data_IF_929758985580
#
_entry.id   IF_929758985580
#
_cell.length_a   1.000
_cell.length_b   1.000
_cell.length_c   1.000
_cell.angle_alpha   90.00
_cell.angle_beta   90.00
_cell.angle_gamma   90.00
#
_symmetry.space_group_name_H-M   'P 1'
#
loop_
_entity.id
_entity.type
_entity.pdbx_description
1 polymer ?
#
# COMPACT_ATOMS: atom_id res chain seq x y z
N UNK A 1 25.03 -0.66 19.55
CA UNK A 1 24.79 -1.78 19.33
C UNK A 1 24.20 -1.33 17.59
N UNK A 2 24.53 -1.40 16.08
CA UNK A 2 23.70 -1.12 15.35
C UNK A 2 22.93 -2.26 14.69
N UNK A 3 21.80 -1.54 14.79
CA UNK A 3 20.34 -2.18 13.66
C UNK A 3 21.11 -3.07 12.65
N UNK A 4 20.69 -4.15 11.55
CA UNK A 4 21.25 -4.75 10.90
C UNK A 4 20.40 -3.61 9.96
N UNK A 5 21.20 -3.76 8.75
CA UNK A 5 20.48 -2.82 7.90
C UNK A 5 19.47 -3.07 7.05
N UNK A 6 18.10 -3.20 7.90
CA UNK A 6 16.69 -3.28 7.44
C UNK A 6 16.25 -2.87 5.73
N UNK A 7 16.39 -3.67 5.15
CA UNK A 7 15.68 -2.61 3.89
C UNK A 7 14.10 -3.03 4.10
N UNK A 8 13.50 -1.66 4.41
CA UNK A 8 12.33 -1.16 3.80
C UNK A 8 11.67 -1.47 2.96
N UNK A 9 12.51 -2.04 1.88
CA UNK A 9 11.81 -2.20 0.16
C UNK A 9 12.23 -3.55 0.04
N UNK A 10 10.83 -4.31 -0.48
CA UNK A 10 11.15 -5.85 -0.43
C UNK A 10 10.84 -5.62 -2.00
N UNK A 11 11.11 -7.07 -2.68
CA UNK A 11 10.59 -7.34 -4.27
C UNK A 11 10.70 -8.78 -4.98
N UNK A 12 10.00 -8.62 -5.79
CA UNK A 12 9.58 -9.99 -6.24
C UNK A 12 9.94 -9.77 -7.65
N UNK A 13 10.35 -11.27 -8.17
CA UNK A 13 10.26 -11.31 -9.47
C UNK A 13 8.81 -12.04 -10.45
N UNK A 14 7.79 -12.58 -9.50
CA UNK A 14 6.67 -12.68 -9.57
C UNK A 14 5.85 -11.83 -10.64
N UNK A 15 5.21 -12.72 -11.71
CA UNK A 15 4.56 -11.36 -12.84
C UNK A 15 2.82 -11.61 -12.08
N UNK A 16 2.79 -10.33 -12.52
CA UNK A 16 1.34 -9.98 -11.79
C UNK A 16 0.21 -9.90 -13.12
N UNK A 17 -0.60 -10.56 -12.73
CA UNK A 17 -1.73 -10.89 -13.00
C UNK A 17 -2.89 -9.38 -13.81
N UNK A 18 -3.08 -9.65 -15.50
CA UNK A 18 -4.44 -8.55 -15.65
C UNK A 18 -3.22 -7.20 -15.43
N UNK A 19 -1.99 -7.06 -15.60
CA UNK A 19 -1.71 -5.93 -15.89
C UNK A 19 -0.16 -6.16 -17.51
N UNK A 20 -0.06 -5.24 -17.79
CA UNK A 20 0.65 -4.72 -19.35
C UNK A 20 1.89 -4.60 -18.15
N UNK A 21 2.29 -3.65 -17.11
CA UNK A 21 3.21 -2.98 -16.27
C UNK A 21 3.18 -4.04 -15.10
N UNK A 22 3.67 -5.25 -15.15
CA UNK A 22 4.28 -6.09 -14.18
C UNK A 22 5.25 -5.36 -13.02
N UNK A 23 5.90 -4.73 -13.81
CA UNK A 23 7.63 -4.18 -12.73
C UNK A 23 7.00 -2.95 -11.77
N UNK A 24 5.78 -2.29 -12.50
CA UNK A 24 5.39 -1.54 -11.22
C UNK A 24 4.70 -2.09 -10.00
N UNK A 25 4.82 -3.31 -9.75
CA UNK A 25 4.17 -4.18 -8.78
C UNK A 25 5.13 -5.15 -8.14
N UNK A 26 6.40 -4.85 -8.78
CA UNK A 26 7.47 -5.99 -8.40
C UNK A 26 8.68 -4.97 -7.00
N UNK A 27 7.72 -4.25 -6.98
CA UNK A 27 8.67 -3.33 -5.95
C UNK A 27 7.43 -3.30 -4.60
N UNK A 28 8.07 -3.23 -3.67
CA UNK A 28 6.90 -2.31 -2.16
C UNK A 28 8.10 -2.08 -0.82
N UNK A 29 7.39 -0.92 -0.88
CA UNK A 29 7.84 -0.43 0.81
C UNK A 29 7.57 -0.88 1.72
N UNK A 30 7.59 -1.28 3.07
CA UNK A 30 7.10 -2.12 4.36
C UNK A 30 6.88 -1.07 5.47
N UNK A 31 6.56 -1.00 6.25
CA UNK A 31 6.18 0.13 7.61
C UNK A 31 5.34 -0.79 8.45
N UNK A 32 5.79 -1.29 9.63
CA UNK A 32 4.84 -1.75 10.93
C UNK A 32 3.98 -0.87 11.23
N UNK A 33 4.10 0.40 10.88
CA UNK A 33 2.96 1.26 11.66
C UNK A 33 2.28 2.41 10.28
N UNK A 34 3.07 3.00 9.39
CA UNK A 34 2.67 4.15 8.78
C UNK A 34 3.64 4.49 8.02
N UNK A 35 2.99 4.57 6.48
CA UNK A 35 3.71 5.46 5.27
C UNK A 35 3.01 6.52 5.10
N UNK A 36 3.66 7.81 4.92
CA UNK A 36 3.49 8.86 4.30
C UNK A 36 3.84 9.20 2.61
N UNK A 37 3.19 9.64 2.37
CA UNK A 37 3.70 10.09 0.75
C UNK A 37 3.20 11.42 0.56
N UNK A 38 3.97 12.69 -0.09
CA UNK A 38 3.96 13.46 -0.33
C UNK A 38 3.91 14.43 -1.60
N UNK A 39 3.14 14.82 -2.53
CA UNK A 39 3.05 15.39 -3.80
C UNK A 39 3.45 16.90 -3.60
N UNK A 40 4.76 17.61 -3.75
CA UNK A 40 4.73 19.05 -3.41
C UNK A 40 4.71 19.56 -4.62
N UNK A 41 4.35 21.19 -4.47
CA UNK A 41 4.41 21.76 -5.67
C UNK A 41 3.13 21.66 -6.96
N UNK A 42 2.37 20.93 -6.32
CA UNK A 42 0.74 20.49 -6.74
C UNK A 42 0.28 21.98 -7.28
N UNK A 43 -0.82 22.38 -8.49
CA UNK A 43 -1.56 23.50 -8.67
C UNK A 43 -2.51 22.97 -7.12
N UNK A 44 -3.16 24.28 -6.39
CA UNK A 44 -4.29 24.29 -6.05
C UNK A 44 -5.41 23.99 -6.76
N UNK A 45 -6.44 22.92 -6.55
CA UNK A 45 -7.57 22.37 -7.26
C UNK A 45 -8.12 21.19 -6.97
N UNK A 46 -9.15 20.50 -7.72
CA UNK A 46 -9.65 19.24 -7.67
C UNK A 46 -8.59 18.12 -8.30
N UNK A 47 -8.33 17.07 -7.20
CA UNK A 47 -7.55 16.13 -7.78
C UNK A 47 -8.07 14.60 -7.69
N UNK A 48 -8.28 13.62 -8.46
CA UNK A 48 -8.46 12.11 -8.39
C UNK A 48 -7.19 11.67 -8.13
N UNK A 49 -6.89 11.20 -6.95
CA UNK A 49 -6.01 10.33 -6.50
C UNK A 49 -6.02 8.97 -6.66
N UNK A 50 -5.28 8.51 -7.60
CA UNK A 50 -5.34 6.99 -7.85
C UNK A 50 -4.20 6.08 -7.09
N UNK A 51 -4.65 5.37 -6.67
CA UNK A 51 -3.80 4.47 -5.70
C UNK A 51 -4.10 2.84 -6.23
N UNK A 52 -2.40 2.39 -6.38
CA UNK A 52 -2.57 1.22 -7.42
C UNK A 52 -1.91 0.06 -6.01
N UNK A 53 -1.96 -0.82 -5.91
CA UNK A 53 -1.45 -2.10 -4.20
C UNK A 53 -1.72 -3.29 -5.12
N UNK A 54 -1.01 -4.14 -4.67
CA UNK A 54 -0.79 -5.75 -5.10
C UNK A 54 -0.58 -5.97 -3.64
N UNK A 55 -0.93 -7.39 -3.23
CA UNK A 55 -0.03 -8.24 -2.35
C UNK A 55 1.03 -8.95 -3.23
N UNK A 56 2.10 -9.01 -2.78
CA UNK A 56 3.23 -9.14 -3.33
C UNK A 56 3.64 -10.60 -2.47
N UNK A 57 3.38 -11.22 -1.45
CA UNK A 57 3.42 -11.84 -0.40
C UNK A 57 2.94 -13.49 -1.56
N UNK A 58 3.82 -14.75 -2.07
CA UNK A 58 2.76 -15.94 -2.77
C UNK A 58 1.87 -16.55 -1.91
N UNK A 59 0.33 -17.03 -2.70
CA UNK A 59 -0.20 -17.84 -2.09
C UNK A 59 0.46 -19.22 -1.51
N UNK A 60 -0.12 -19.68 -0.48
CA UNK A 60 0.41 -21.10 -0.35
C UNK A 60 0.67 -21.25 1.17
N UNK A 61 0.64 -22.60 1.54
CA UNK A 61 0.88 -22.89 3.33
C UNK A 61 2.13 -22.01 4.20
N UNK A 62 2.45 -21.06 3.74
CA UNK A 62 3.99 -20.96 4.31
C UNK A 62 2.93 -19.51 5.21
N UNK A 63 3.46 -19.36 6.43
CA UNK A 63 2.65 -18.78 7.39
C UNK A 63 2.92 -17.14 7.37
N UNK A 64 3.99 -16.37 6.49
CA UNK A 64 3.26 -15.10 5.77
C UNK A 64 2.64 -14.90 4.93
N UNK A 65 1.93 -15.90 4.16
CA UNK A 65 0.45 -15.62 3.23
C UNK A 65 -0.88 -15.62 4.07
N UNK A 66 -0.86 -16.29 5.69
CA UNK A 66 -1.26 -15.82 6.93
C UNK A 66 -1.82 -14.36 6.95
N UNK A 67 -0.24 -13.39 6.76
CA UNK A 67 -0.72 -12.87 7.27
C UNK A 67 -1.84 -11.27 6.11
N UNK A 68 -2.37 -10.84 7.14
CA UNK A 68 -3.75 -9.42 6.60
C UNK A 68 -2.89 -8.75 6.37
N UNK A 69 -2.44 -7.71 5.52
CA UNK A 69 -2.44 -6.39 5.61
C UNK A 69 -3.45 -5.65 5.51
N UNK A 70 -3.71 -5.18 6.74
CA UNK A 70 -5.16 -3.66 7.25
C UNK A 70 -4.86 -3.02 7.37
N UNK A 71 -5.27 -1.49 6.67
CA UNK A 71 -4.48 -0.60 7.33
C UNK A 71 -5.78 0.60 6.48
N UNK A 72 -5.86 1.52 7.09
CA UNK A 72 -6.85 3.04 6.85
C UNK A 72 -6.12 4.00 5.62
N UNK A 73 -6.88 4.56 4.53
CA UNK A 73 -6.15 5.16 3.91
C UNK A 73 -6.62 6.84 3.75
N UNK A 74 -5.61 7.88 4.43
CA UNK A 74 -6.03 9.20 4.47
C UNK A 74 -5.19 9.60 3.24
N UNK A 75 -6.20 10.97 2.70
CA UNK A 75 -5.49 11.74 1.80
C UNK A 75 -6.25 13.03 2.52
N UNK A 76 -5.10 13.90 2.39
CA UNK A 76 -5.55 15.59 2.75
C UNK A 76 -5.83 15.28 4.35
N UNK A 77 -5.63 14.24 5.44
CA UNK A 77 -5.85 14.05 6.57
C UNK A 77 -7.34 14.03 6.52
N UNK A 78 -8.27 13.12 5.46
CA UNK A 78 -9.25 12.67 5.91
C UNK A 78 -9.30 11.44 5.69
N UNK A 79 -10.03 10.50 6.59
CA UNK A 79 -10.25 9.14 5.71
C UNK A 79 -11.19 8.84 5.00
N UNK A 80 -10.44 8.43 3.97
CA UNK A 80 -10.75 7.85 2.68
C UNK A 80 -11.23 6.56 2.76
N UNK A 81 -10.82 5.55 3.67
CA UNK A 81 -10.91 4.33 3.55
C UNK A 81 -10.58 3.66 4.91
N UNK A 82 -11.45 2.79 5.48
CA UNK A 82 -11.33 2.15 6.68
C UNK A 82 -10.51 1.22 7.05
N UNK A 83 -9.87 0.41 7.05
CA UNK A 83 -10.02 -1.14 6.85
C UNK A 83 -9.52 -1.82 5.83
N UNK A 84 -8.98 -1.18 5.05
CA UNK A 84 -8.64 -1.54 3.30
C UNK A 84 -7.59 -2.87 3.42
N UNK A 85 -8.04 -4.05 2.92
CA UNK A 85 -7.26 -5.10 3.03
C UNK A 85 -7.25 -5.80 1.45
N UNK A 86 -6.01 -5.54 0.74
CA UNK A 86 -5.74 -5.69 -0.84
C UNK A 86 -6.12 -7.18 -1.31
N UNK A 87 -5.89 -8.01 -0.39
CA UNK A 87 -6.16 -9.41 -0.60
C UNK A 87 -7.72 -9.43 -0.58
N UNK A 88 -8.49 -8.93 0.36
CA UNK A 88 -9.92 -8.95 0.39
C UNK A 88 -10.49 -8.45 -0.81
N UNK A 89 -9.70 -7.26 -1.82
CA UNK A 89 -10.16 -6.86 -2.98
C UNK A 89 -9.63 -7.52 -3.96
N UNK A 90 -8.88 -8.20 -4.11
CA UNK A 90 -8.29 -9.29 -4.94
C UNK A 90 -8.81 -10.57 -4.92
N UNK A 91 -9.97 -10.60 -4.35
CA UNK A 91 -10.63 -11.89 -4.47
C UNK A 91 -9.39 -13.38 -3.64
N UNK A 92 -9.31 -13.07 -2.48
CA UNK A 92 -8.17 -13.37 -2.07
C UNK A 92 -7.20 -14.08 -3.00
N UNK A 93 -6.73 -13.61 -3.62
CA UNK A 93 -5.04 -14.24 -4.67
C UNK A 93 -4.39 -12.32 -3.99
N UNK A 94 -3.14 -13.35 -3.80
CA UNK A 94 -1.50 -12.32 -4.65
C UNK A 94 -1.45 -12.30 -5.72
N UNK A 95 -0.40 -11.53 -6.14
CA UNK A 95 -0.18 -11.01 -7.65
C UNK A 95 -0.61 -10.65 -8.65
N UNK A 96 -2.22 -9.93 -7.96
CA UNK A 96 -3.30 -9.52 -8.38
C UNK A 96 -3.69 -7.85 -7.82
N UNK A 97 -3.51 -6.84 -9.17
CA UNK A 97 -3.50 -5.56 -8.69
C UNK A 97 -4.64 -5.15 -8.51
N UNK A 98 -4.56 -4.05 -7.43
CA UNK A 98 -6.01 -3.73 -6.89
C UNK A 98 -5.90 -1.51 -7.05
N UNK A 99 -7.08 -1.20 -7.62
CA UNK A 99 -6.87 0.32 -8.26
C UNK A 99 -8.12 0.60 -6.90
N UNK A 100 -7.67 1.84 -6.66
CA UNK A 100 -8.42 2.70 -5.39
C UNK A 100 -8.39 4.35 -6.06
N UNK A 101 -9.86 4.50 -6.40
CA UNK A 101 -9.79 6.21 -7.04
C UNK A 101 -10.19 6.96 -5.77
N UNK A 102 -9.70 8.11 -5.55
CA UNK A 102 -10.96 9.10 -4.46
C UNK A 102 -10.50 10.64 -4.69
N UNK A 103 -11.47 11.56 -4.58
CA UNK A 103 -11.77 12.92 -5.02
C UNK A 103 -10.93 13.46 -3.59
N UNK A 104 -10.34 14.61 -3.81
CA UNK A 104 -9.61 15.46 -2.68
C UNK A 104 -9.33 16.91 -3.25
N UNK A 105 -8.93 17.54 -2.53
CA UNK A 105 -8.81 19.15 -3.03
C UNK A 105 -7.36 19.44 -2.60
N UNK A 106 -6.47 20.06 -3.09
CA UNK A 106 -5.25 20.48 -3.00
C UNK A 106 -5.38 21.72 -2.45
N UNK A 107 -5.06 22.79 -1.26
CA UNK A 107 -5.37 23.93 -1.21
C UNK A 107 -4.06 24.14 -0.81
N UNK A 108 -2.92 23.68 -0.42
CA UNK A 108 -1.96 24.61 0.23
C UNK A 108 -0.40 24.03 -0.78
N UNK A 109 -0.77 23.66 -2.14
CA UNK A 109 0.44 23.47 -2.75
C UNK A 109 1.15 22.04 -2.39
N UNK A 110 0.42 21.30 -1.56
CA UNK A 110 1.02 20.18 -1.28
C UNK A 110 -0.08 18.60 -1.25
N UNK A 111 -0.12 17.58 -1.69
CA UNK A 111 -1.12 16.51 -0.95
C UNK A 111 -0.58 15.64 -0.14
N UNK A 112 -1.12 15.47 0.61
CA UNK A 112 -0.52 14.24 1.83
C UNK A 112 -1.48 12.87 1.03
N UNK A 113 -0.79 11.53 1.60
CA UNK A 113 -1.31 10.39 1.25
C UNK A 113 -0.64 9.71 2.36
N UNK A 114 -1.68 9.03 3.62
CA UNK A 114 -0.93 8.35 4.51
C UNK A 114 -1.72 6.95 4.97
N UNK A 115 -1.11 6.04 4.79
CA UNK A 115 -1.38 4.64 4.79
C UNK A 115 -1.06 4.74 6.07
N UNK A 116 -2.11 3.88 7.15
CA UNK A 116 -1.99 3.74 8.63
C UNK A 116 -2.45 2.39 9.38
N UNK A 117 -1.54 2.01 9.96
CA UNK A 117 -1.91 0.25 10.37
C UNK A 117 -2.63 1.31 11.68
N UNK A 118 -3.74 0.61 11.70
CA UNK A 118 -4.77 0.97 13.15
C UNK A 118 -4.35 -0.40 14.03
N UNK A 119 -3.61 -1.07 13.64
CA UNK A 119 -3.12 -1.98 15.30
C UNK A 119 -4.32 -3.47 14.96
N UNK A 120 -4.79 -3.65 13.27
CA UNK A 120 -5.81 -4.52 12.84
C UNK A 120 -4.64 -5.34 11.58
N UNK A 121 -5.08 -7.21 11.64
CA UNK A 121 -4.41 -7.70 10.93
C UNK A 121 -3.39 -7.90 11.80
N UNK A 122 -2.21 -8.46 10.58
CA UNK A 122 -0.82 -9.01 11.35
C UNK A 122 0.01 -8.16 11.26
N UNK A 123 0.72 -7.85 12.74
CA UNK A 123 1.50 -6.54 12.99
C UNK A 123 3.21 -7.00 12.86
N UNK A 124 3.22 -8.53 12.13
CA UNK A 124 4.67 -8.61 11.84
C UNK A 124 4.55 -9.92 11.16
N UNK A 125 4.65 -9.90 10.15
CA UNK A 125 5.69 -11.10 9.39
C UNK A 125 6.92 -10.79 9.60
N UNK A 126 7.12 -12.12 10.22
CA UNK A 126 9.06 -12.47 10.35
C UNK A 126 9.42 -12.69 9.05
N UNK A 127 10.73 -12.34 9.32
CA UNK A 127 11.65 -12.10 7.82
C UNK A 127 12.49 -13.66 8.18
#
# INVERSE_FOLDING_TARGET
>A
MGEPNRSYIIYTTNQFNKTLDSELFQTARTSPSSLRYYGIGLKNGKYIVALKFAEIFPDGQIWQSMGRRIFDIYIQGERKEQDFDIKKYANEKSNTPVERQYFTDVTNNFMEIHLFWAGKGTCCIPT
#
